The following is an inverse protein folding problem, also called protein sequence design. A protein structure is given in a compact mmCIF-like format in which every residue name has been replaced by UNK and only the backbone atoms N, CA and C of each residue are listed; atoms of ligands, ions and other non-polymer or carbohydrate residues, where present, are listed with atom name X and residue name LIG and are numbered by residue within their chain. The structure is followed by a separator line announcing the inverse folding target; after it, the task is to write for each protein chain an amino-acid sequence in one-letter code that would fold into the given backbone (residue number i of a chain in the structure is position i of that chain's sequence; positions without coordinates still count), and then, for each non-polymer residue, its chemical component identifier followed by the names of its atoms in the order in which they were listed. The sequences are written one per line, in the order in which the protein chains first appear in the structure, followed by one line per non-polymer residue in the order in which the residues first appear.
data_IF_139339178683
#
_entry.id   IF_139339178683
#
_cell.length_a   1.000
_cell.length_b   1.000
_cell.length_c   1.000
_cell.angle_alpha   90.00
_cell.angle_beta   90.00
_cell.angle_gamma   90.00
#
_symmetry.space_group_name_H-M   'P 1'
#
loop_
_entity.id
_entity.type
_entity.pdbx_description
1 polymer ?
#
# COMPACT_ATOMS: atom_id res chain seq x y z
N UNK A 1 -18.05 -11.92 10.99
CA UNK A 1 -17.92 -9.76 10.07
C UNK A 1 -17.15 -9.27 11.04
N UNK A 2 -16.28 -8.80 10.29
CA UNK A 2 -15.17 -7.62 10.73
C UNK A 2 -15.16 -6.23 10.81
N UNK A 3 -15.52 -6.10 11.86
CA UNK A 3 -15.76 -4.48 12.35
C UNK A 3 -15.23 -3.32 12.10
N UNK A 4 -14.49 -3.15 11.10
CA UNK A 4 -13.46 -2.09 10.81
C UNK A 4 -12.93 -2.55 9.25
N UNK A 5 -13.87 -3.21 8.86
CA UNK A 5 -13.38 -2.76 7.00
C UNK A 5 -13.23 -1.69 6.29
N UNK A 6 -11.95 -1.11 5.59
CA UNK A 6 -11.90 0.22 4.89
C UNK A 6 -11.59 -0.30 3.92
N UNK A 7 -11.89 0.40 2.48
CA UNK A 7 -11.86 0.31 1.44
C UNK A 7 -10.95 1.23 0.64
N UNK A 8 -9.56 0.80 -0.24
CA UNK A 8 -8.90 1.65 -0.42
C UNK A 8 -8.56 1.27 -2.13
N UNK A 9 -8.34 2.48 -2.74
CA UNK A 9 -7.36 2.29 -3.62
C UNK A 9 -5.84 2.12 -4.32
N UNK A 10 -5.38 1.01 -4.36
CA UNK A 10 -4.27 0.58 -4.46
C UNK A 10 -3.28 1.68 -5.79
N UNK A 11 -2.45 2.60 -5.72
CA UNK A 11 -2.09 3.09 -6.46
C UNK A 11 -0.20 2.38 -6.58
N UNK A 12 0.49 2.55 -8.00
CA UNK A 12 1.19 1.79 -8.38
C UNK A 12 2.39 2.42 -7.77
N UNK A 13 3.71 2.60 -7.67
CA UNK A 13 4.51 3.16 -6.95
C UNK A 13 5.60 4.07 -7.52
N UNK A 14 5.35 3.66 -8.99
CA UNK A 14 6.30 3.88 -10.17
C UNK A 14 7.62 3.10 -10.02
N UNK A 15 9.03 3.53 -10.63
CA UNK A 15 9.87 3.00 -11.42
C UNK A 15 10.94 3.07 -9.99
N UNK A 16 10.94 3.96 -9.53
CA UNK A 16 11.51 4.22 -8.32
C UNK A 16 11.62 3.92 -7.04
N UNK A 17 9.78 3.31 -6.40
CA UNK A 17 10.07 3.08 -5.30
C UNK A 17 9.38 1.70 -5.31
N UNK A 18 8.96 1.00 -6.66
CA UNK A 18 9.07 -0.17 -6.65
C UNK A 18 10.09 -1.39 -6.91
N UNK A 19 11.30 -0.84 -6.98
CA UNK A 19 12.65 -1.18 -6.48
C UNK A 19 12.37 -2.01 -5.24
N UNK A 20 12.04 -1.66 -4.10
CA UNK A 20 12.27 -1.89 -2.62
C UNK A 20 10.97 -3.36 -2.84
N UNK A 21 11.73 -4.09 -1.93
CA UNK A 21 10.83 -5.77 -1.86
C UNK A 21 10.37 -5.75 -0.47
N UNK A 22 8.91 -5.98 -0.67
CA UNK A 22 7.98 -5.91 0.52
C UNK A 22 6.99 -5.15 0.54
N UNK A 23 6.33 -4.44 -0.94
CA UNK A 23 5.74 -2.83 -0.72
C UNK A 23 4.79 -3.67 -2.29
N UNK A 24 3.47 -3.75 -2.04
CA UNK A 24 2.82 -3.79 -2.95
C UNK A 24 1.72 -2.68 -3.70
N UNK A 25 2.34 -1.37 -3.17
CA UNK A 25 1.66 0.01 -3.47
C UNK A 25 1.23 1.15 -3.01
N UNK A 26 0.77 2.11 -2.97
CA UNK A 26 0.73 3.00 -1.89
C UNK A 26 -1.03 3.51 -2.21
N UNK A 27 -1.72 3.98 -1.33
CA UNK A 27 -3.13 4.88 -1.52
C UNK A 27 -2.62 6.52 -0.59
N UNK A 28 -3.63 7.22 -1.48
CA UNK A 28 -3.43 8.32 -0.75
C UNK A 28 -4.90 8.59 0.38
N UNK A 29 -4.64 9.24 1.74
CA UNK A 29 -5.70 8.87 2.41
C UNK A 29 -6.98 10.56 2.04
N UNK A 30 -7.64 10.46 2.59
CA UNK A 30 -8.46 11.90 2.49
C UNK A 30 -7.55 13.13 2.96
N UNK A 31 -6.90 12.77 4.46
CA UNK A 31 -6.04 13.81 4.80
C UNK A 31 -4.90 13.95 3.87
N UNK A 32 -4.15 13.46 2.65
CA UNK A 32 -2.94 13.98 1.76
C UNK A 32 -2.26 13.43 2.52
N UNK A 33 -2.15 11.80 3.18
CA UNK A 33 -1.19 10.95 3.57
C UNK A 33 -1.23 9.97 2.63
N UNK A 34 0.22 9.36 2.63
CA UNK A 34 0.13 8.37 1.48
C UNK A 34 0.95 7.05 2.35
N UNK A 35 -0.04 6.27 2.47
CA UNK A 35 0.20 4.87 2.95
C UNK A 35 0.83 3.58 1.96
N UNK A 36 1.72 2.93 2.61
CA UNK A 36 2.27 2.07 2.25
C UNK A 36 2.07 0.23 2.12
N UNK A 37 1.37 0.08 1.27
CA UNK A 37 0.92 -1.44 1.44
C UNK A 37 1.76 -2.15 1.31
N UNK A 38 1.96 -3.03 2.26
CA UNK A 38 3.07 -4.15 2.13
C UNK A 38 2.65 -5.57 1.19
N UNK A 39 3.53 -6.40 0.91
CA UNK A 39 3.29 -7.31 0.68
C UNK A 39 3.46 -8.40 1.70
N UNK A 40 3.33 -8.99 2.53
CA UNK A 40 3.08 -10.28 3.36
C UNK A 40 4.19 -10.93 2.75
N UNK A 41 4.01 -12.21 1.73
CA UNK A 41 4.83 -12.99 1.40
C UNK A 41 6.24 -12.60 0.19
N UNK A 42 6.31 -11.35 0.33
CA UNK A 42 7.75 -10.42 -0.27
C UNK A 42 8.76 -10.43 1.06
N UNK A 43 8.23 -10.43 2.43
CA UNK A 43 8.84 -9.83 3.31
C UNK A 43 9.79 -10.89 3.90
N UNK A 44 9.83 -12.52 3.53
CA UNK A 44 10.52 -13.45 3.98
C UNK A 44 11.66 -14.38 2.90
#
# INVERSE_FOLDING_TARGET
RFYNESEFVIKSLGNGIAAVEGFSGATVTGEGKVILVLDPPKLF
#
